data_IF_844720200523
#
_entry.id   IF_844720200523
#
_cell.length_a   1.000
_cell.length_b   1.000
_cell.length_c   1.000
_cell.angle_alpha   90.00
_cell.angle_beta   90.00
_cell.angle_gamma   90.00
#
_symmetry.space_group_name_H-M   'P 1'
#
loop_
_entity.id
_entity.type
_entity.pdbx_description
1 polymer ?
#
# COMPACT_ATOMS: atom_id res chain seq x y z
N UNK A 1 -53.39 6.20 -32.67
CA UNK A 1 -52.00 5.52 -32.75
C UNK A 1 -51.96 6.43 -31.42
N UNK A 2 -51.48 5.89 -30.04
CA UNK A 2 -51.30 7.11 -29.09
C UNK A 2 -49.76 7.40 -29.62
N UNK A 3 -49.71 8.35 -28.93
CA UNK A 3 -48.75 9.42 -29.40
C UNK A 3 -47.53 8.78 -27.87
N UNK A 4 -46.67 8.27 -28.48
CA UNK A 4 -45.59 7.99 -27.58
C UNK A 4 -44.68 8.71 -27.50
N UNK A 5 -44.54 9.50 -25.84
CA UNK A 5 -43.57 10.43 -25.13
C UNK A 5 -43.03 10.23 -25.21
N UNK A 6 -41.39 10.97 -25.77
CA UNK A 6 -40.16 10.23 -25.87
C UNK A 6 -40.00 10.55 -23.96
N UNK A 7 -38.87 9.26 -23.44
CA UNK A 7 -38.89 9.65 -22.00
C UNK A 7 -37.72 10.53 -21.94
N UNK A 8 -37.69 11.42 -21.32
CA UNK A 8 -36.59 12.58 -21.38
C UNK A 8 -35.41 12.46 -20.32
N UNK A 9 -35.68 11.43 -19.63
CA UNK A 9 -34.21 10.98 -18.60
C UNK A 9 -34.48 9.55 -18.69
N UNK A 10 -32.82 8.84 -17.84
CA UNK A 10 -32.61 7.51 -18.05
C UNK A 10 -33.25 6.50 -17.09
N UNK A 11 -34.09 6.88 -16.00
CA UNK A 11 -34.98 6.15 -15.32
C UNK A 11 -36.51 6.02 -16.03
N UNK A 12 -36.78 6.82 -17.08
CA UNK A 12 -38.17 7.01 -18.01
C UNK A 12 -37.40 5.40 -18.88
N UNK A 13 -36.56 5.77 -19.71
CA UNK A 13 -36.17 4.93 -20.73
C UNK A 13 -35.88 3.35 -19.74
N UNK A 14 -35.49 3.44 -18.71
CA UNK A 14 -35.16 2.22 -17.99
C UNK A 14 -36.28 1.40 -17.56
N UNK A 15 -37.71 1.99 -17.27
CA UNK A 15 -39.18 1.63 -16.97
C UNK A 15 -39.69 1.17 -18.32
N UNK A 16 -39.62 2.01 -19.79
CA UNK A 16 -40.05 1.78 -20.80
C UNK A 16 -39.44 0.30 -21.32
N UNK A 17 -38.21 0.37 -20.77
CA UNK A 17 -37.49 -1.24 -21.59
C UNK A 17 -38.26 -2.37 -20.81
N UNK A 18 -38.88 -2.02 -19.68
CA UNK A 18 -39.36 -3.27 -18.72
C UNK A 18 -40.66 -3.54 -18.81
N UNK A 19 -41.21 -2.30 -19.44
CA UNK A 19 -42.81 -2.56 -19.37
C UNK A 19 -43.40 -3.57 -21.09
N UNK A 20 -43.55 -4.97 -21.47
CA UNK A 20 -43.53 -5.57 -22.06
C UNK A 20 -44.79 -5.25 -23.04
N UNK A 21 -45.66 -4.00 -22.43
CA UNK A 21 -46.96 -3.14 -23.35
C UNK A 21 -46.50 -2.44 -24.48
N UNK A 22 -44.98 -1.46 -23.93
CA UNK A 22 -44.36 -0.96 -24.99
C UNK A 22 -44.00 -1.74 -25.97
N UNK A 23 -44.26 -1.00 -27.47
CA UNK A 23 -43.99 -1.40 -28.82
C UNK A 23 -42.30 -0.74 -28.91
N UNK A 24 -41.32 -1.75 -28.66
CA UNK A 24 -39.81 -0.97 -28.95
C UNK A 24 -39.32 -0.77 -30.01
N UNK A 25 -40.08 -1.16 -31.14
CA UNK A 25 -39.87 -0.69 -32.23
C UNK A 25 -40.49 0.68 -33.11
N UNK A 26 -41.20 0.83 -32.22
CA UNK A 26 -42.14 2.09 -32.35
C UNK A 26 -41.37 3.56 -31.47
N UNK A 27 -41.35 3.19 -30.21
CA UNK A 27 -40.43 3.98 -29.48
C UNK A 27 -39.06 4.22 -30.11
N UNK A 28 -38.02 3.27 -30.70
CA UNK A 28 -36.70 3.81 -31.25
C UNK A 28 -36.71 4.51 -32.55
N UNK A 29 -38.38 4.21 -32.90
CA UNK A 29 -38.08 5.17 -34.72
C UNK A 29 -38.65 6.18 -34.50
N UNK A 30 -39.80 7.04 -33.33
CA UNK A 30 -39.72 8.05 -32.86
C UNK A 30 -39.27 8.64 -31.94
N UNK A 31 -38.28 7.71 -31.40
CA UNK A 31 -36.91 8.78 -30.36
C UNK A 31 -35.88 8.03 -30.43
N UNK A 32 -35.38 8.82 -31.04
CA UNK A 32 -33.60 8.21 -31.91
C UNK A 32 -32.65 8.13 -30.47
N UNK A 33 -32.84 9.73 -29.68
CA UNK A 33 -31.82 10.50 -28.60
C UNK A 33 -32.47 9.02 -27.23
N UNK A 34 -33.41 8.17 -27.65
CA UNK A 34 -33.07 6.95 -26.50
C UNK A 34 -32.28 6.14 -26.54
N UNK A 35 -31.56 5.93 -27.63
CA UNK A 35 -30.26 5.20 -28.01
C UNK A 35 -29.16 6.24 -27.50
N UNK A 36 -29.09 7.43 -27.09
CA UNK A 36 -28.24 8.01 -26.84
C UNK A 36 -28.31 8.67 -24.75
N UNK A 37 -29.81 8.19 -24.86
CA UNK A 37 -29.88 8.37 -23.11
C UNK A 37 -29.68 7.52 -22.69
N UNK A 38 -29.11 6.26 -23.33
CA UNK A 38 -28.44 4.99 -22.79
C UNK A 38 -27.32 5.23 -21.81
N UNK A 39 -26.90 6.07 -22.61
CA UNK A 39 -25.23 6.91 -22.20
C UNK A 39 -25.16 8.01 -20.96
N UNK A 40 -24.85 8.19 -20.21
CA UNK A 40 -24.32 9.38 -19.55
C UNK A 40 -23.87 10.37 -20.80
N UNK A 41 -24.55 10.93 -20.90
CA UNK A 41 -24.53 12.54 -22.01
C UNK A 41 -23.15 13.17 -21.59
N UNK A 42 -23.20 13.24 -19.94
CA UNK A 42 -22.56 14.15 -19.13
C UNK A 42 -21.17 13.05 -18.98
N UNK A 43 -20.07 13.29 -19.58
CA UNK A 43 -18.71 13.07 -19.08
C UNK A 43 -18.70 12.13 -18.42
N UNK A 44 -18.14 10.53 -17.75
CA UNK A 44 -17.95 10.11 -16.71
C UNK A 44 -16.58 10.56 -16.43
N UNK A 45 -16.09 11.08 -16.02
CA UNK A 45 -15.07 11.42 -15.61
C UNK A 45 -13.99 10.16 -15.18
N UNK A 46 -15.02 9.54 -14.30
CA UNK A 46 -14.56 8.34 -13.36
C UNK A 46 -13.75 7.05 -14.25
N UNK A 47 -14.28 7.07 -15.49
CA UNK A 47 -12.94 6.31 -16.12
C UNK A 47 -12.06 6.82 -16.85
N UNK A 48 -11.48 7.61 -16.45
CA UNK A 48 -10.89 8.70 -17.01
C UNK A 48 -9.15 8.16 -16.87
N UNK A 49 -8.04 8.87 -17.91
CA UNK A 49 -6.87 8.47 -18.26
C UNK A 49 -6.11 8.23 -16.95
N UNK A 50 -6.19 9.12 -16.18
CA UNK A 50 -5.64 9.49 -14.80
C UNK A 50 -6.12 8.35 -13.89
N UNK A 51 -6.76 8.11 -13.82
CA UNK A 51 -7.59 6.58 -12.85
C UNK A 51 -6.80 5.21 -13.30
N UNK A 52 -6.55 4.94 -14.53
CA UNK A 52 -6.30 4.19 -15.04
C UNK A 52 -5.11 4.16 -14.54
N UNK A 53 -3.80 5.33 -15.05
CA UNK A 53 -2.88 5.84 -14.92
C UNK A 53 -2.39 5.55 -13.17
N UNK A 54 -3.40 6.20 -12.31
CA UNK A 54 -2.80 5.92 -10.65
C UNK A 54 -3.10 4.85 -10.29
N UNK A 55 -4.10 3.33 -10.68
CA UNK A 55 -3.84 2.07 -10.58
C UNK A 55 -2.89 1.42 -11.33
N UNK A 56 -2.40 1.56 -12.28
CA UNK A 56 -0.69 1.59 -13.08
C UNK A 56 0.02 2.07 -12.24
N UNK A 57 0.14 2.89 -11.49
CA UNK A 57 1.16 3.45 -10.50
C UNK A 57 1.39 2.44 -9.12
N UNK A 58 -0.31 2.27 -9.01
CA UNK A 58 -0.56 1.70 -7.51
C UNK A 58 -0.13 -0.12 -7.74
N UNK A 59 -0.12 -0.24 -8.83
CA UNK A 59 -0.05 -1.55 -8.86
C UNK A 59 1.29 -2.00 -9.00
N UNK A 60 2.28 -0.92 -9.68
CA UNK A 60 3.27 -1.03 -10.00
C UNK A 60 4.21 -0.79 -8.85
N UNK A 61 4.06 0.31 -7.52
CA UNK A 61 4.22 0.61 -6.29
C UNK A 61 4.06 -0.62 -5.51
N UNK A 62 2.84 -1.40 -5.77
CA UNK A 62 2.78 -2.79 -5.04
C UNK A 62 3.81 -3.78 -4.70
N UNK A 63 3.78 -3.61 -6.29
CA UNK A 63 4.81 -4.89 -6.82
C UNK A 63 6.49 -4.49 -6.42
N UNK A 64 6.46 -3.49 -6.42
CA UNK A 64 8.05 -2.63 -6.37
C UNK A 64 8.17 -2.84 -4.79
N UNK A 65 7.27 -2.66 -3.85
CA UNK A 65 7.85 -2.42 -2.64
C UNK A 65 7.06 -4.02 -1.55
N UNK A 66 6.39 -4.84 -2.30
CA UNK A 66 5.72 -5.60 -1.68
C UNK A 66 6.57 -6.82 -1.25
N UNK A 67 7.00 -7.35 -2.66
CA UNK A 67 8.58 -8.57 -2.51
C UNK A 67 9.62 -7.68 -1.74
N UNK A 68 10.43 -6.86 -2.39
CA UNK A 68 11.68 -6.11 -1.69
C UNK A 68 11.35 -5.55 -0.29
N UNK A 69 10.20 -5.56 0.23
CA UNK A 69 10.03 -4.89 1.98
C UNK A 69 9.53 -6.26 2.46
N UNK A 70 9.13 -7.11 1.97
CA UNK A 70 8.66 -8.50 3.01
C UNK A 70 10.47 -9.03 3.29
N UNK A 71 10.75 -9.36 2.19
CA UNK A 71 12.08 -9.86 1.98
C UNK A 71 13.32 -9.04 2.74
N UNK A 72 13.33 -7.82 2.49
CA UNK A 72 13.93 -6.61 3.61
C UNK A 72 14.06 -6.84 4.85
N UNK A 73 12.62 -6.77 5.19
CA UNK A 73 11.73 -6.71 6.95
C UNK A 73 12.79 -7.80 7.26
N UNK A 74 12.07 -9.26 7.24
CA UNK A 74 12.65 -10.34 7.71
C UNK A 74 14.29 -10.46 7.96
N UNK A 75 14.50 -10.02 6.57
CA UNK A 75 16.32 -10.60 6.81
C UNK A 75 17.20 -9.58 6.96
N UNK A 76 16.82 -8.34 7.10
CA UNK A 76 17.52 -6.97 7.68
C UNK A 76 17.75 -6.55 9.13
N UNK A 77 18.64 -6.16 9.60
CA UNK A 77 18.93 -5.66 10.92
C UNK A 77 17.61 -4.71 11.90
N UNK A 78 17.65 -5.06 12.55
CA UNK A 78 16.58 -4.46 13.55
C UNK A 78 16.78 -2.67 13.17
N UNK A 79 17.91 -2.44 13.20
CA UNK A 79 18.04 -0.90 12.80
C UNK A 79 17.40 -0.42 11.62
N UNK A 80 17.62 -1.27 10.27
CA UNK A 80 16.85 -1.27 9.42
C UNK A 80 15.29 -1.50 9.19
N UNK A 81 15.32 -1.91 9.82
CA UNK A 81 13.82 -2.34 10.07
C UNK A 81 12.83 -1.11 10.32
N UNK A 82 13.45 -0.23 11.43
CA UNK A 82 12.87 0.79 11.36
C UNK A 82 12.44 1.68 10.37
N UNK A 83 13.80 1.81 9.45
CA UNK A 83 13.83 2.62 8.17
C UNK A 83 13.09 1.71 7.18
N UNK A 84 12.69 1.16 7.11
CA UNK A 84 11.58 0.23 6.57
C UNK A 84 10.30 0.51 6.69
N UNK A 85 9.99 0.20 8.20
CA UNK A 85 8.68 0.20 8.50
C UNK A 85 8.02 2.03 8.01
N UNK A 86 9.16 2.88 8.23
CA UNK A 86 8.52 4.24 8.22
C UNK A 86 8.38 4.13 6.66
N UNK A 87 8.66 3.74 5.49
CA UNK A 87 8.47 3.88 4.40
C UNK A 87 7.44 2.70 3.92
N UNK A 88 7.11 1.98 4.38
CA UNK A 88 5.80 1.06 4.02
C UNK A 88 4.84 2.06 4.80
N UNK A 89 4.65 2.64 6.62
CA UNK A 89 4.11 3.34 6.70
C UNK A 89 3.29 4.39 5.53
N UNK A 90 4.69 4.76 5.33
CA UNK A 90 3.76 5.95 4.33
C UNK A 90 3.26 5.89 2.81
N UNK A 91 3.36 4.72 2.37
CA UNK A 91 3.07 3.71 0.94
C UNK A 91 1.72 3.84 1.37
N UNK A 92 1.69 3.36 2.42
CA UNK A 92 0.46 2.84 3.36
C UNK A 92 -0.54 3.68 3.28
N UNK A 93 -0.67 4.90 3.77
CA UNK A 93 -1.23 5.97 4.03
C UNK A 93 -1.71 6.53 2.80
N UNK A 94 -0.81 6.94 1.95
CA UNK A 94 -0.87 7.50 0.53
C UNK A 94 -2.25 6.76 0.12
N UNK A 95 -1.58 5.24 -0.44
CA UNK A 95 -2.62 4.25 -0.66
C UNK A 95 -4.00 3.68 0.20
N UNK A 96 -4.19 4.26 1.46
CA UNK A 96 -5.61 4.53 2.14
C UNK A 96 -6.29 5.57 1.83
N UNK A 97 -5.51 6.88 1.65
CA UNK A 97 -5.81 8.33 1.29
C UNK A 97 -6.86 8.04 -0.51
N UNK A 98 -5.87 7.41 -1.35
CA UNK A 98 -6.27 7.25 -2.70
C UNK A 98 -7.51 6.39 -2.53
N UNK A 99 -7.39 5.24 -2.03
CA UNK A 99 -8.56 4.25 -2.13
C UNK A 99 -10.07 4.72 -1.29
N UNK A 100 -9.68 5.77 0.00
CA UNK A 100 -11.07 6.12 0.72
C UNK A 100 -11.54 7.57 -0.31
N UNK A 101 -10.73 8.46 -1.01
CA UNK A 101 -11.22 9.60 -1.81
C UNK A 101 -11.72 8.67 -2.94
N UNK A 102 -11.56 7.36 -3.72
CA UNK A 102 -12.18 6.38 -4.74
C UNK A 102 -13.29 6.49 -4.47
N UNK A 103 -12.90 5.31 -3.27
CA UNK A 103 -14.48 4.90 -2.84
C UNK A 103 -15.85 5.86 -2.51
N UNK A 104 -15.40 7.29 -2.08
CA UNK A 104 -16.34 7.95 -1.72
C UNK A 104 -17.21 8.63 -2.94
N UNK A 105 -16.12 8.84 -3.93
CA UNK A 105 -16.28 9.71 -4.88
C UNK A 105 -16.99 8.81 -6.25
N UNK A 106 -17.08 7.14 -6.25
CA UNK A 106 -17.80 5.62 -6.56
C UNK A 106 -18.86 5.67 -6.27
N UNK A 107 -19.42 6.18 -4.83
CA UNK A 107 -20.42 6.18 -3.86
C UNK A 107 -21.27 7.44 -4.22
N UNK A 108 -20.65 8.47 -4.02
CA UNK A 108 -21.03 10.14 -4.28
C UNK A 108 -21.61 9.89 -6.06
N UNK A 109 -21.28 9.34 -6.99
CA UNK A 109 -21.45 9.08 -8.58
C UNK A 109 -22.96 7.83 -8.42
N UNK A 110 -22.49 7.03 -7.75
CA UNK A 110 -23.89 5.80 -7.91
C UNK A 110 -24.66 6.74 -7.40
N UNK A 111 -24.52 7.17 -6.27
CA UNK A 111 -26.05 7.51 -5.50
C UNK A 111 -26.41 8.89 -6.65
N UNK A 112 -25.86 9.31 -7.20
CA UNK A 112 -26.49 10.74 -8.08
C UNK A 112 -27.00 10.25 -9.48
N UNK A 113 -26.04 8.76 -9.87
CA UNK A 113 -26.87 8.63 -11.45
C UNK A 113 -27.82 7.95 -11.72
N UNK A 114 -28.81 7.81 -10.63
CA UNK A 114 -29.93 7.42 -10.78
C UNK A 114 -29.69 5.68 -11.55
N UNK A 115 -28.95 5.20 -11.55
CA UNK A 115 -29.15 3.49 -12.25
C UNK A 115 -28.67 3.60 -13.46
N UNK A 116 -27.57 3.96 -13.75
CA UNK A 116 -26.92 4.22 -15.14
C UNK A 116 -26.90 3.15 -15.79
N UNK A 117 -27.73 2.25 -16.69
CA UNK A 117 -27.67 1.05 -17.07
C UNK A 117 -25.77 0.80 -17.43
N UNK A 118 -25.36 1.59 -18.48
CA UNK A 118 -23.97 0.98 -19.45
C UNK A 118 -22.99 2.03 -17.94
N UNK A 119 -22.99 2.63 -17.33
CA UNK A 119 -22.31 2.91 -16.04
C UNK A 119 -21.83 1.48 -15.14
N UNK A 120 -22.66 0.70 -15.27
CA UNK A 120 -22.70 -0.14 -13.74
C UNK A 120 -21.37 -1.02 -14.45
N UNK A 121 -20.95 -1.45 -15.48
CA UNK A 121 -19.81 -2.44 -15.90
C UNK A 121 -18.53 -1.39 -15.54
N UNK A 122 -18.71 -0.20 -16.01
CA UNK A 122 -17.66 0.56 -15.52
C UNK A 122 -17.54 0.88 -13.78
N UNK A 123 -18.44 0.89 -13.04
CA UNK A 123 -18.14 1.45 -11.40
C UNK A 123 -18.31 0.16 -11.22
N UNK A 124 -18.78 -1.05 -11.32
CA UNK A 124 -18.16 -2.34 -10.90
C UNK A 124 -16.58 -2.62 -11.15
N UNK A 125 -16.17 -2.49 -12.25
CA UNK A 125 -14.57 -2.53 -12.71
C UNK A 125 -13.87 -1.43 -11.65
N UNK A 126 -14.23 -0.25 -11.56
CA UNK A 126 -13.73 0.66 -10.15
C UNK A 126 -13.73 -0.05 -8.96
N UNK A 127 -14.91 -0.63 -8.51
CA UNK A 127 -14.87 -1.21 -7.32
C UNK A 127 -13.87 -2.17 -7.54
N UNK A 128 -13.75 -3.11 -8.26
CA UNK A 128 -13.27 -4.40 -8.49
C UNK A 128 -11.53 -4.10 -8.28
N UNK A 129 -10.93 -2.94 -8.73
CA UNK A 129 -9.79 -2.31 -8.89
C UNK A 129 -9.50 -2.02 -7.65
N UNK A 130 -10.22 -1.48 -6.77
CA UNK A 130 -10.57 -1.17 -5.36
C UNK A 130 -10.72 -2.18 -4.42
N UNK A 131 -10.72 -3.13 -4.92
CA UNK A 131 -10.76 -4.14 -3.73
C UNK A 131 -9.89 -5.02 -3.88
N UNK A 132 -9.16 -5.06 -5.18
CA UNK A 132 -7.76 -6.24 -5.12
C UNK A 132 -7.03 -5.34 -4.96
N UNK A 133 -6.76 -4.03 -5.06
CA UNK A 133 -5.75 -3.28 -4.73
C UNK A 133 -5.74 -3.43 -2.89
N UNK A 134 -7.02 -3.04 -2.81
CA UNK A 134 -6.71 -3.09 -1.12
C UNK A 134 -6.43 -4.92 -0.49
N UNK A 135 -6.84 -5.62 -1.22
CA UNK A 135 -6.58 -7.10 -0.50
C UNK A 135 -5.15 -7.26 -1.13
N UNK A 136 -4.35 -6.45 -1.87
CA UNK A 136 -2.69 -6.71 -1.97
C UNK A 136 -2.22 -5.99 -0.64
N UNK A 137 -2.29 -4.22 -0.63
CA UNK A 137 -2.24 -3.86 0.65
C UNK A 137 -2.41 -4.75 1.58
N UNK A 138 -3.11 -5.12 1.85
CA UNK A 138 -3.47 -6.08 3.52
C UNK A 138 -2.42 -7.04 3.33
N UNK A 139 -2.18 -8.24 2.34
CA UNK A 139 -1.27 -9.24 2.38
C UNK A 139 0.02 -8.28 2.29
N UNK A 140 0.55 -7.24 1.98
CA UNK A 140 1.83 -6.50 1.82
C UNK A 140 2.19 -5.96 3.37
N UNK A 141 0.80 -5.39 4.20
CA UNK A 141 0.78 -4.90 5.25
C UNK A 141 1.18 -6.55 6.66
N UNK A 142 0.61 -7.34 6.09
CA UNK A 142 0.58 -8.57 6.89
C UNK A 142 1.65 -8.92 7.97
N UNK A 143 2.72 -8.71 7.62
CA UNK A 143 4.23 -8.58 8.36
C UNK A 143 4.15 -7.45 9.89
N UNK A 144 3.29 -6.39 9.11
CA UNK A 144 2.95 -5.27 10.05
C UNK A 144 2.21 -5.28 11.21
N UNK A 145 0.74 -5.63 10.56
CA UNK A 145 -0.10 -6.60 11.60
C UNK A 145 0.05 -7.22 12.55
N UNK A 146 1.12 -8.46 11.84
CA UNK A 146 1.25 -9.37 12.80
C UNK A 146 2.50 -9.00 14.11
N UNK A 147 3.48 -8.23 13.98
CA UNK A 147 4.14 -7.01 14.59
C UNK A 147 3.27 -6.33 15.68
N UNK A 148 2.20 -6.07 15.32
CA UNK A 148 1.36 -5.02 16.13
C UNK A 148 0.75 -5.96 17.33
N UNK A 149 0.27 -7.19 16.30
CA UNK A 149 -0.70 -8.27 17.10
C UNK A 149 0.25 -9.08 18.21
N UNK A 150 1.43 -9.09 18.00
CA UNK A 150 2.99 -9.20 19.05
C UNK A 150 2.48 -8.31 20.14
N UNK A 151 2.65 -6.99 20.02
CA UNK A 151 2.42 -6.32 21.29
C UNK A 151 1.25 -6.29 21.99
N UNK A 152 0.19 -6.42 21.51
CA UNK A 152 -1.21 -6.61 21.86
C UNK A 152 -1.11 -7.85 22.92
N UNK A 153 -1.32 -9.17 22.18
CA UNK A 153 -1.07 -10.08 22.69
C UNK A 153 -0.13 -10.69 24.60
N UNK A 154 1.02 -10.02 23.64
CA UNK A 154 2.51 -10.40 24.32
C UNK A 154 2.49 -9.62 25.77
N UNK A 155 1.74 -8.37 26.08
CA UNK A 155 1.65 -7.95 27.06
C UNK A 155 2.61 -7.33 27.69
N UNK A 156 3.75 -6.91 26.57
CA UNK A 156 5.18 -6.76 26.80
C UNK A 156 5.09 -5.33 27.62
N UNK A 157 5.32 -4.36 28.63
CA UNK A 157 5.17 -3.10 29.25
C UNK A 157 5.31 -2.27 28.01
N UNK A 158 3.98 -1.92 27.45
CA UNK A 158 4.20 -1.29 26.47
C UNK A 158 4.72 0.37 26.96
N UNK A 159 5.89 1.17 26.00
CA UNK A 159 5.98 2.73 26.44
C UNK A 159 4.49 3.01 25.99
N UNK A 160 4.29 3.09 26.83
CA UNK A 160 2.44 3.72 26.94
C UNK A 160 2.17 4.81 25.52
N UNK A 161 3.32 5.76 24.90
CA UNK A 161 2.98 6.60 23.49
C UNK A 161 2.60 6.17 22.65
N UNK A 162 3.57 4.86 21.89
CA UNK A 162 3.74 3.96 21.07
C UNK A 162 2.60 3.19 20.96
N UNK A 163 1.73 3.08 21.70
CA UNK A 163 0.56 2.18 21.33
C UNK A 163 -0.71 2.75 21.01
N UNK A 164 -0.76 4.09 21.41
CA UNK A 164 -2.12 4.66 21.04
C UNK A 164 -2.31 5.43 19.40
N UNK A 165 -1.05 5.81 18.55
CA UNK A 165 -0.81 5.77 17.77
C UNK A 165 -0.91 4.43 16.66
N UNK A 166 -0.53 3.55 16.83
CA UNK A 166 -0.44 2.28 16.22
C UNK A 166 -2.05 1.64 15.87
N UNK A 167 -2.53 1.59 17.30
CA UNK A 167 -3.63 0.99 17.06
C UNK A 167 -4.71 1.62 16.35
N UNK A 168 -5.00 2.79 16.34
CA UNK A 168 -6.08 3.57 15.73
C UNK A 168 -5.75 3.50 14.28
N UNK A 169 -4.53 3.90 13.86
CA UNK A 169 -4.10 3.00 12.30
C UNK A 169 -4.73 1.92 11.95
N UNK A 170 -4.32 0.98 12.51
CA UNK A 170 -4.85 -0.27 12.75
C UNK A 170 -6.48 -0.28 12.30
N UNK A 171 -7.31 0.58 13.28
CA UNK A 171 -8.75 0.34 13.29
C UNK A 171 -9.40 0.76 11.80
N UNK A 172 -8.97 1.96 11.76
CA UNK A 172 -8.93 2.70 10.56
C UNK A 172 -8.76 1.95 9.18
N UNK A 173 -7.50 0.87 9.25
CA UNK A 173 -7.48 -0.03 8.21
C UNK A 173 -8.48 -1.14 8.14
N UNK A 174 -8.96 -1.60 9.48
CA UNK A 174 -9.73 -2.87 8.65
C UNK A 174 -11.33 -2.18 8.66
N UNK A 175 -12.01 -0.90 9.32
CA UNK A 175 -12.89 -0.43 9.35
C UNK A 175 -12.47 -0.30 7.45
N UNK A 176 -11.50 0.64 6.73
CA UNK A 176 -11.70 0.75 5.17
C UNK A 176 -11.80 -0.30 4.61
N UNK A 177 -10.68 -1.49 4.94
CA UNK A 177 -11.03 -3.04 4.58
C UNK A 177 -12.34 -3.83 4.43
N UNK A 178 -12.97 -3.47 5.50
CA UNK A 178 -14.59 -4.33 5.90
C UNK A 178 -15.50 -2.97 4.98
N UNK A 179 -15.57 -1.91 4.78
CA UNK A 179 -15.89 -1.37 3.91
C UNK A 179 -16.03 -1.18 2.28
N UNK A 180 -14.68 -1.60 1.83
CA UNK A 180 -14.65 -1.98 0.60
C UNK A 180 -15.12 -3.63 -0.05
N UNK A 181 -14.87 -4.16 1.44
CA UNK A 181 -15.03 -5.91 1.30
C UNK A 181 -16.59 -5.81 0.78
N UNK A 182 -17.43 -5.00 1.81
CA UNK A 182 -18.74 -4.88 1.88
C UNK A 182 -19.28 -4.58 0.53
N UNK A 183 -18.75 -3.02 0.03
CA UNK A 183 -19.16 -2.76 -0.85
C UNK A 183 -18.86 -3.36 -2.00
N UNK A 184 -17.74 -3.80 -2.57
CA UNK A 184 -17.29 -4.71 -3.53
C UNK A 184 -18.77 -6.20 -3.35
N UNK A 185 -18.55 -6.93 -2.44
CA UNK A 185 -19.47 -7.37 -1.70
C UNK A 185 -21.39 -7.54 -2.63
N UNK A 186 -21.64 -6.09 -1.85
CA UNK A 186 -23.26 -5.66 -2.26
C UNK A 186 -23.04 -5.45 -3.67
N UNK A 187 -22.40 -4.92 -4.49
CA UNK A 187 -22.27 -4.50 -5.38
C UNK A 187 -22.43 -5.50 -6.18
N UNK A 188 -21.53 -6.97 -6.13
CA UNK A 188 -21.72 -8.17 -6.82
C UNK A 188 -22.62 -8.82 -6.52
N UNK A 189 -23.17 -8.95 -5.63
CA UNK A 189 -24.26 -9.76 -5.48
C UNK A 189 -25.61 -9.29 -5.13
N UNK A 190 -25.78 -8.10 -6.12
CA UNK A 190 -26.99 -7.00 -6.46
C UNK A 190 -27.61 -7.59 -7.74
N UNK A 191 -28.62 -9.15 -8.20
CA UNK A 191 -29.00 -9.50 -8.87
C UNK A 191 -29.67 -8.34 -9.63
N UNK A 192 -30.40 -7.15 -9.40
CA UNK A 192 -31.16 -7.09 -10.36
C UNK A 192 -30.59 -5.83 -11.20
N UNK A 193 -29.52 -5.10 -10.93
CA UNK A 193 -28.77 -4.30 -12.14
C UNK A 193 -28.44 -5.02 -13.14
N UNK A 194 -27.55 -6.63 -12.75
CA UNK A 194 -27.04 -7.16 -13.67
C UNK A 194 -28.38 -7.75 -14.73
N UNK A 195 -29.35 -7.79 -14.25
CA UNK A 195 -30.30 -7.87 -15.06
C UNK A 195 -30.84 -6.87 -16.13
N UNK A 196 -30.95 -6.08 -15.02
CA UNK A 196 -31.51 -4.56 -16.00
C UNK A 196 -30.15 -4.48 -17.21
N UNK A 197 -29.00 -4.93 -16.82
CA UNK A 197 -27.66 -4.71 -17.91
C UNK A 197 -27.93 -5.33 -18.85
N UNK A 198 -28.36 -6.63 -18.77
CA UNK A 198 -28.18 -7.86 -19.84
C UNK A 198 -30.02 -7.75 -20.37
N UNK A 199 -30.73 -7.44 -19.73
CA UNK A 199 -31.77 -7.15 -20.78
C UNK A 199 -31.90 -5.90 -21.47
N UNK A 200 -31.17 -4.33 -21.16
CA UNK A 200 -31.11 -3.38 -21.75
C UNK A 200 -30.31 -3.62 -22.96
N UNK A 201 -29.26 -4.32 -22.78
CA UNK A 201 -28.31 -4.68 -24.02
C UNK A 201 -29.22 -5.84 -24.80
N UNK A 202 -29.49 -7.01 -24.68
CA UNK A 202 -30.37 -7.49 -25.34
C UNK A 202 -31.57 -6.59 -26.15
N UNK A 203 -32.29 -5.67 -25.51
CA UNK A 203 -33.34 -5.16 -25.87
C UNK A 203 -33.00 -3.70 -26.86
N UNK A 204 -31.80 -3.65 -26.33
CA UNK A 204 -31.58 -1.87 -27.28
C UNK A 204 -30.48 -2.34 -28.03
N UNK A 205 -29.74 -3.53 -28.17
CA UNK A 205 -28.90 -4.17 -29.05
C UNK A 205 -29.58 -4.54 -30.75
N UNK A 206 -30.29 -5.05 -30.55
CA UNK A 206 -31.06 -5.04 -32.12
C UNK A 206 -31.71 -3.29 -32.43
N UNK A 207 -31.61 -2.69 -31.75
CA UNK A 207 -32.21 -1.43 -32.57
C UNK A 207 -31.54 -0.25 -32.71
N UNK A 208 -30.57 -0.01 -31.61
CA UNK A 208 -29.21 0.80 -32.08
C UNK A 208 -28.25 0.22 -32.05
N UNK A 209 -27.88 0.25 -33.69
CA UNK A 209 -26.65 -0.52 -34.11
C UNK A 209 -25.21 0.21 -33.78
N UNK A 210 -24.97 0.89 -32.72
CA UNK A 210 -23.91 1.14 -32.05
C UNK A 210 -23.62 0.54 -31.06
N UNK A 211 -24.70 -0.24 -30.78
CA UNK A 211 -24.70 -1.09 -29.64
C UNK A 211 -23.99 -2.80 -29.92
N UNK A 212 -24.10 -2.94 -31.14
CA UNK A 212 -23.87 -3.94 -31.52
C UNK A 212 -22.17 -4.47 -31.86
N UNK A 213 -21.62 -3.36 -31.42
CA UNK A 213 -20.19 -3.35 -31.50
C UNK A 213 -19.37 -3.46 -29.40
N UNK A 214 -20.36 -3.50 -29.03
CA UNK A 214 -20.01 -3.64 -27.90
C UNK A 214 -20.18 -5.24 -27.64
N UNK A 215 -19.47 -6.06 -26.74
CA UNK A 215 -19.84 -7.20 -26.62
C UNK A 215 -20.73 -7.68 -25.47
N UNK A 216 -21.61 -8.77 -25.13
CA UNK A 216 -22.19 -9.35 -24.00
C UNK A 216 -21.32 -9.36 -22.74
N UNK A 217 -22.16 -8.37 -21.77
CA UNK A 217 -21.25 -9.28 -20.48
C UNK A 217 -21.40 -10.84 -20.74
N UNK A 218 -19.33 -10.86 -20.02
CA UNK A 218 -19.29 -12.52 -20.18
C UNK A 218 -19.66 -12.41 -18.75
N UNK A 219 -20.87 -13.73 -18.46
CA UNK A 219 -21.00 -14.57 -17.08
C UNK A 219 -19.79 -15.33 -16.54
N UNK A 220 -18.58 -15.97 -17.00
CA UNK A 220 -17.99 -16.11 -16.34
C UNK A 220 -16.90 -15.53 -15.10
N UNK A 221 -17.14 -14.08 -15.20
CA UNK A 221 -16.39 -13.63 -14.72
C UNK A 221 -16.43 -13.55 -13.16
N UNK A 222 -18.02 -13.76 -12.87
CA UNK A 222 -18.68 -13.44 -11.26
C UNK A 222 -17.81 -15.49 -10.34
N UNK A 223 -18.00 -15.93 -10.89
CA UNK A 223 -17.65 -17.46 -10.65
C UNK A 223 -16.15 -16.97 -9.96
N UNK A 224 -15.06 -16.69 -11.00
CA UNK A 224 -13.55 -16.56 -10.65
C UNK A 224 -13.99 -15.20 -9.72
N UNK A 225 -14.79 -14.41 -9.33
CA UNK A 225 -14.17 -13.22 -8.94
C UNK A 225 -14.65 -13.78 -7.47
N UNK A 226 -15.55 -14.39 -6.97
CA UNK A 226 -15.83 -15.07 -6.08
C UNK A 226 -14.64 -16.11 -5.11
N UNK A 227 -14.34 -17.25 -6.06
CA UNK A 227 -13.06 -18.03 -6.35
C UNK A 227 -12.02 -17.35 -5.42
N UNK A 228 -11.75 -16.41 -6.20
CA UNK A 228 -10.57 -14.95 -6.08
C UNK A 228 -10.67 -14.59 -4.90
N UNK A 229 -11.72 -14.32 -4.23
CA UNK A 229 -11.80 -13.24 -3.22
C UNK A 229 -12.21 -14.82 -1.99
N UNK A 230 -12.66 -15.51 -1.90
CA UNK A 230 -12.18 -16.88 -1.32
C UNK A 230 -10.81 -16.94 -0.33
N UNK A 231 -9.88 -17.40 -1.91
CA UNK A 231 -8.66 -17.51 -2.18
C UNK A 231 -7.72 -16.33 -1.29
N UNK A 232 -8.03 -15.22 -1.09
CA UNK A 232 -7.83 -14.07 -0.73
C UNK A 232 -8.08 -14.54 0.79
N UNK A 233 -9.08 -14.36 1.33
CA UNK A 233 -9.41 -14.55 2.47
C UNK A 233 -9.15 -15.90 3.54
N UNK A 234 -8.95 -16.79 2.38
CA UNK A 234 -8.37 -18.33 3.11
C UNK A 234 -6.68 -18.33 2.51
N UNK A 235 -6.46 -17.38 2.35
CA UNK A 235 -4.97 -17.41 2.32
C UNK A 235 -4.42 -16.45 3.58
N UNK A 236 -5.15 -15.63 4.04
CA UNK A 236 -4.71 -14.57 5.84
C UNK A 236 -5.06 -15.89 6.72
N UNK A 237 -5.65 -16.40 7.01
CA UNK A 237 -6.38 -17.44 7.37
C UNK A 237 -4.71 -18.50 8.25
N UNK A 238 -4.21 -19.09 7.31
CA UNK A 238 -2.98 -20.07 7.87
C UNK A 238 -1.85 -18.94 8.47
N UNK A 239 -1.54 -17.99 7.79
CA UNK A 239 -0.92 -16.72 7.88
C UNK A 239 -0.86 -16.61 9.15
N UNK A 240 -2.42 -16.10 9.73
CA UNK A 240 -2.42 -16.11 10.80
C UNK A 240 -2.43 -17.48 12.12
N UNK A 241 -2.97 -18.26 11.80
CA UNK A 241 -2.75 -19.52 12.68
C UNK A 241 -1.25 -19.75 13.16
N UNK A 242 -0.13 -19.58 11.58
CA UNK A 242 1.25 -19.69 11.81
C UNK A 242 1.90 -19.02 12.40
N UNK A 243 1.76 -18.05 12.70
CA UNK A 243 2.27 -16.59 13.66
C UNK A 243 1.86 -16.99 14.72
N UNK A 244 0.78 -16.93 15.26
CA UNK A 244 -0.10 -17.76 16.68
C UNK A 244 1.01 -18.85 17.08
N UNK A 245 1.17 -20.05 16.41
CA UNK A 245 2.41 -21.16 16.70
C UNK A 245 3.54 -20.33 16.83
N UNK A 246 4.02 -19.79 15.97
CA UNK A 246 5.35 -19.16 16.22
C UNK A 246 5.71 -18.33 17.34
N UNK A 247 4.71 -17.77 18.12
CA UNK A 247 4.98 -17.46 19.39
C UNK A 247 4.21 -17.85 20.09
N UNK A 248 3.86 -19.27 20.18
CA UNK A 248 3.89 -20.04 21.19
C UNK A 248 5.06 -20.45 21.99
N UNK A 249 6.32 -20.15 21.54
CA UNK A 249 7.43 -20.53 22.29
C UNK A 249 7.68 -21.61 22.11
N UNK A 250 7.05 -22.81 21.04
CA UNK A 250 7.91 -24.00 19.88
C UNK A 250 9.03 -23.56 19.11
N UNK A 251 9.98 -23.74 19.70
CA UNK A 251 11.03 -23.35 18.74
C UNK A 251 11.50 -24.29 17.34
N UNK A 252 10.31 -24.71 17.21
CA UNK A 252 10.57 -26.15 15.99
C UNK A 252 9.38 -25.37 14.55
N UNK A 253 9.34 -23.96 14.55
CA UNK A 253 8.85 -24.12 13.29
C UNK A 253 10.22 -23.67 12.53
N UNK A 254 10.85 -24.52 11.94
CA UNK A 254 11.78 -24.86 10.66
C UNK A 254 11.89 -23.80 9.82
N UNK A 255 12.86 -23.19 9.88
CA UNK A 255 12.84 -21.94 8.94
C UNK A 255 12.52 -21.99 7.17
N UNK A 256 12.32 -23.75 6.95
CA UNK A 256 11.68 -23.92 5.63
C UNK A 256 10.19 -23.68 5.67
N UNK A 257 9.42 -23.75 7.32
CA UNK A 257 8.08 -23.10 6.99
C UNK A 257 7.88 -21.48 6.70
N UNK A 258 8.70 -20.46 7.34
CA UNK A 258 8.81 -19.59 7.19
C UNK A 258 8.89 -18.53 5.69
N UNK A 259 10.34 -20.26 5.03
CA UNK A 259 10.32 -19.73 3.40
C UNK A 259 9.27 -20.07 2.85
N UNK A 260 8.33 -21.09 3.24
CA UNK A 260 7.29 -22.01 2.48
C UNK A 260 6.12 -20.54 2.38
N UNK A 261 5.70 -19.70 3.29
CA UNK A 261 4.81 -18.99 3.50
C UNK A 261 5.40 -17.80 3.01
N UNK A 262 6.31 -17.10 2.90
CA UNK A 262 7.25 -16.34 2.50
C UNK A 262 6.52 -16.56 0.50
N UNK A 263 6.75 -17.66 0.28
CA UNK A 263 6.66 -17.68 -1.03
C UNK A 263 5.59 -17.82 -1.31
N UNK A 264 4.44 -18.44 -0.48
CA UNK A 264 2.93 -18.15 -0.52
C UNK A 264 2.61 -16.53 -0.66
N UNK A 265 3.24 -15.87 0.13
CA UNK A 265 2.67 -14.57 -0.01
C UNK A 265 3.66 -13.75 -0.94
N UNK A 266 4.07 -14.02 -1.06
CA UNK A 266 4.81 -13.79 -2.72
C UNK A 266 4.07 -14.10 -3.73
N UNK A 267 3.55 -15.41 -3.61
CA UNK A 267 2.53 -15.83 -4.85
C UNK A 267 0.90 -15.19 -5.26
N UNK A 268 0.57 -14.93 -4.08
CA UNK A 268 -0.34 -14.77 -3.90
C UNK A 268 -0.74 -13.11 -4.57
N UNK A 269 0.57 -12.38 -3.65
CA UNK A 269 0.94 -10.65 -3.95
C UNK A 269 1.44 -10.96 -5.89
N UNK A 270 1.44 -11.98 -6.44
CA UNK A 270 1.52 -11.99 -7.73
C UNK A 270 0.45 -12.10 -8.69
N UNK A 271 -0.32 -12.95 -7.81
CA UNK A 271 -1.50 -13.40 -8.64
C UNK A 271 -2.74 -12.18 -8.46
N UNK A 272 -2.75 -11.54 -7.84
CA UNK A 272 -3.27 -10.32 -7.22
C UNK A 272 -2.80 -9.00 -8.29
N UNK A 273 -1.89 -8.99 -8.19
CA UNK A 273 -1.24 -8.21 -9.23
C UNK A 273 -1.74 -8.31 -10.40
N UNK A 274 -1.20 -9.35 -11.21
CA UNK A 274 -1.80 -9.39 -12.51
C UNK A 274 -3.24 -9.68 -12.73
N UNK A 275 -4.15 -9.60 -11.35
CA UNK A 275 -5.85 -9.50 -11.23
C UNK A 275 -5.79 -8.28 -11.18
N UNK A 276 -5.23 -7.24 -11.19
CA UNK A 276 -4.95 -5.73 -10.95
C UNK A 276 -4.80 -5.24 -12.08
N UNK A 277 -3.81 -5.95 -12.95
CA UNK A 277 -3.31 -5.64 -14.49
C UNK A 277 -4.68 -5.79 -15.43
N UNK A 278 -5.75 -7.48 -15.48
CA UNK A 278 -6.14 -7.95 -16.14
C UNK A 278 -7.40 -6.66 -15.82
N UNK A 279 -7.94 -6.71 -14.65
CA UNK A 279 -9.13 -5.08 -14.38
C UNK A 279 -8.79 -3.73 -15.28
N UNK A 280 -7.77 -3.54 -15.09
CA UNK A 280 -6.82 -2.62 -15.76
C UNK A 280 -7.28 -2.65 -17.35
N UNK A 281 -7.05 -3.69 -17.78
CA UNK A 281 -6.89 -4.05 -19.24
C UNK A 281 -8.10 -4.17 -19.49
N UNK A 282 -9.17 -4.78 -19.26
CA UNK A 282 -10.80 -4.87 -19.43
C UNK A 282 -11.21 -3.44 -18.73
N UNK A 283 -10.66 -2.67 -18.21
CA UNK A 283 -11.09 -0.92 -18.25
C UNK A 283 -10.62 -0.22 -19.15
N UNK A 284 -9.83 -0.69 -19.71
CA UNK A 284 -9.30 0.21 -21.12
C UNK A 284 -10.10 -0.40 -22.16
N UNK A 285 -10.44 -1.89 -22.53
CA UNK A 285 -11.55 -2.34 -23.17
C UNK A 285 -12.91 -1.88 -23.31
N UNK A 286 -13.19 -1.98 -22.29
CA UNK A 286 -14.43 -1.41 -21.95
C UNK A 286 -14.69 0.34 -22.50
N UNK A 287 -14.04 1.10 -22.16
CA UNK A 287 -13.82 2.59 -22.18
C UNK A 287 -13.55 3.12 -23.83
N UNK A 288 -12.75 1.85 -24.69
CA UNK A 288 -12.70 1.78 -25.63
C UNK A 288 -13.51 1.70 -26.71
N UNK A 289 -14.52 0.59 -25.99
CA UNK A 289 -15.90 0.42 -26.89
C UNK A 289 -16.66 1.58 -26.42
N UNK A 290 -17.02 2.28 -25.66
CA UNK A 290 -17.55 3.24 -24.86
C UNK A 290 -17.52 4.45 -25.77
N UNK A 291 -16.00 5.01 -26.27
CA UNK A 291 -15.67 5.71 -27.27
C UNK A 291 -15.64 5.83 -28.71
N UNK A 292 -16.02 4.39 -28.65
CA UNK A 292 -16.47 4.09 -30.13
C UNK A 292 -18.17 4.66 -30.34
N UNK A 293 -18.73 4.25 -28.97
CA UNK A 293 -20.37 4.41 -29.46
C UNK A 293 -20.40 6.35 -29.20
N UNK A 294 -19.96 6.90 -28.62
CA UNK A 294 -20.62 8.29 -28.48
C UNK A 294 -19.86 9.12 -29.07
N UNK A 295 -20.79 9.71 -30.40
CA UNK A 295 -20.78 10.20 -31.51
C UNK A 295 -20.21 11.97 -30.98
N UNK A 296 -20.82 12.58 -30.02
CA UNK A 296 -20.36 13.69 -29.25
C UNK A 296 -18.95 13.51 -29.14
N UNK A 297 -17.89 14.37 -29.32
CA UNK A 297 -16.86 14.39 -28.25
C UNK A 297 -16.52 14.16 -26.90
N UNK A 298 -16.71 12.88 -26.70
CA UNK A 298 -15.90 12.83 -25.06
C UNK A 298 -15.20 13.45 -25.25
N UNK A 299 -14.62 14.29 -24.93
CA UNK A 299 -13.52 15.33 -24.38
C UNK A 299 -12.48 14.21 -23.84
N UNK A 300 -11.53 14.19 -24.72
CA UNK A 300 -10.34 13.22 -24.48
C UNK A 300 -9.41 13.97 -23.83
N UNK A 301 -9.80 14.89 -23.09
CA UNK A 301 -8.95 15.75 -22.53
C UNK A 301 -8.92 15.31 -20.86
N UNK A 302 -7.71 15.40 -20.18
CA UNK A 302 -7.29 15.07 -18.93
C UNK A 302 -8.39 16.08 -18.07
N UNK A 303 -9.75 15.47 -17.32
CA UNK A 303 -10.48 15.91 -16.81
C UNK A 303 -9.63 16.44 -15.00
N UNK A 304 -10.38 17.28 -14.55
CA UNK A 304 -9.26 18.24 -13.37
C UNK A 304 -9.19 16.58 -12.14
N UNK A 305 -9.70 15.89 -11.97
CA UNK A 305 -9.73 14.67 -11.02
C UNK A 305 -8.64 13.61 -11.23
N UNK A 306 -8.42 13.49 -12.59
CA UNK A 306 -7.73 12.95 -13.64
C UNK A 306 -6.21 13.20 -12.98
N UNK A 307 -5.95 14.81 -13.22
CA UNK A 307 -4.94 15.11 -12.92
C UNK A 307 -4.21 15.18 -11.45
N UNK A 308 -5.38 15.77 -10.52
CA UNK A 308 -5.78 15.36 -9.44
C UNK A 308 -5.36 14.12 -8.38
N UNK A 309 -5.52 13.13 -9.21
CA UNK A 309 -5.13 11.82 -8.69
C UNK A 309 -4.09 11.73 -9.44
N UNK A 310 -3.34 11.81 -10.21
CA UNK A 310 -1.71 11.67 -10.43
C UNK A 310 -1.13 12.40 -9.50
N UNK A 311 -1.63 13.80 -9.00
CA UNK A 311 -0.68 14.60 -8.23
C UNK A 311 -1.07 13.82 -6.73
N UNK A 312 -1.74 12.91 -6.47
CA UNK A 312 -1.70 12.00 -4.75
C UNK A 312 -0.35 11.09 -5.27
N UNK A 313 0.35 10.76 -6.41
CA UNK A 313 1.09 10.11 -6.07
C UNK A 313 2.43 10.73 -6.12
N UNK A 314 2.61 12.13 -6.53
CA UNK A 314 3.42 12.84 -6.75
C UNK A 314 4.80 12.85 -5.11
N UNK A 315 4.33 13.16 -3.88
CA UNK A 315 4.57 13.57 -2.83
C UNK A 315 5.29 12.30 -2.21
N UNK A 316 4.60 11.03 -2.60
CA UNK A 316 4.84 9.33 -2.32
C UNK A 316 6.28 9.01 -3.22
N UNK A 317 5.83 9.23 -4.25
CA UNK A 317 7.18 9.21 -4.89
C UNK A 317 8.63 9.58 -4.90
N UNK A 318 8.42 11.27 -4.43
CA UNK A 318 9.48 11.93 -4.45
C UNK A 318 10.15 11.72 -3.43
N UNK A 319 8.96 11.38 -2.30
CA UNK A 319 9.78 10.65 -0.65
C UNK A 319 10.31 9.62 -0.58
N UNK A 320 9.40 8.75 -1.54
CA UNK A 320 10.22 7.34 -1.21
C UNK A 320 11.58 7.50 -2.14
N UNK A 321 11.07 7.74 -3.25
CA UNK A 321 12.74 8.06 -4.41
C UNK A 321 13.60 8.75 -3.61
N UNK A 322 13.96 9.85 -2.75
CA UNK A 322 14.94 10.42 -1.98
C UNK A 322 14.89 9.05 -0.80
N UNK A 323 14.24 9.00 -0.32
CA UNK A 323 15.00 8.19 0.96
C UNK A 323 15.14 6.49 0.06
N UNK A 324 15.21 6.10 -0.94
CA UNK A 324 15.79 4.96 -1.23
C UNK A 324 16.92 5.74 -1.83
N UNK A 325 17.13 7.02 -2.72
CA UNK A 325 18.54 7.70 -3.33
C UNK A 325 19.30 7.61 -2.13
N UNK A 326 18.67 8.03 -0.98
CA UNK A 326 19.87 8.04 0.26
C UNK A 326 20.48 6.74 0.89
N UNK A 327 19.28 6.44 0.59
CA UNK A 327 19.56 4.94 1.51
C UNK A 327 20.38 3.99 0.34
N UNK A 328 20.36 3.94 -1.17
CA UNK A 328 21.30 3.56 -2.26
C UNK A 328 22.86 4.41 -2.23
N UNK A 329 22.68 5.67 -2.29
CA UNK A 329 23.94 6.80 -1.74
C UNK A 329 24.80 6.24 -0.26
N UNK A 330 23.92 5.91 0.79
CA UNK A 330 25.19 5.39 1.83
C UNK A 330 25.29 3.79 1.57
N UNK A 331 25.07 3.52 0.51
CA UNK A 331 25.47 2.20 0.23
C UNK A 331 26.79 2.16 -0.74
N UNK A 332 26.70 2.51 -1.90
CA UNK A 332 27.53 2.91 -2.80
C UNK A 332 28.18 4.29 -2.87
N UNK A 333 28.11 4.75 -1.57
CA UNK A 333 28.77 6.49 -1.44
C UNK A 333 30.42 5.85 -1.00
N UNK A 334 31.38 6.79 -2.07
CA UNK A 334 32.47 6.82 -2.02
C UNK A 334 33.18 6.37 -1.02
N UNK A 335 33.73 5.35 0.04
CA UNK A 335 34.41 4.73 1.29
C UNK A 335 34.73 5.87 1.65
N UNK A 336 35.11 7.09 1.27
CA UNK A 336 35.55 8.18 1.46
C UNK A 336 35.36 9.26 2.71
N UNK A 337 34.19 9.02 2.10
CA UNK A 337 32.64 9.56 2.52
C UNK A 337 32.02 9.25 4.46
N UNK A 338 32.36 7.72 4.23
CA UNK A 338 32.15 7.26 5.30
C UNK A 338 32.80 7.09 6.54
N UNK A 339 34.61 7.62 6.04
CA UNK A 339 36.15 6.87 6.68
C UNK A 339 35.89 9.24 7.26
N UNK A 340 35.06 9.82 6.37
CA UNK A 340 35.06 11.61 6.59
C UNK A 340 34.28 11.58 7.89
N UNK A 341 33.23 10.83 7.53
CA UNK A 341 31.71 10.60 8.69
C UNK A 341 32.14 10.32 9.57
N UNK A 342 33.03 9.13 9.79
CA UNK A 342 33.64 8.48 11.32
C UNK A 342 34.93 9.08 11.71
N UNK A 343 35.90 10.04 11.32
CA UNK A 343 36.43 10.75 11.37
C UNK A 343 35.83 12.46 12.43
N UNK A 344 34.62 12.98 11.60
CA UNK A 344 34.10 13.90 12.36
C UNK A 344 33.51 13.43 13.47
N UNK A 345 32.71 12.90 13.48
CA UNK A 345 32.09 11.86 15.16
C UNK A 345 33.31 11.67 16.00
N UNK A 346 34.47 10.81 15.88
CA UNK A 346 35.12 10.82 16.28
C UNK A 346 36.15 12.13 17.26
N UNK A 347 35.97 13.26 15.77
CA UNK A 347 36.23 14.69 16.69
C UNK A 347 35.72 15.36 17.73
N UNK A 348 34.09 14.86 17.06
CA UNK A 348 33.20 15.62 18.48
C UNK A 348 32.98 15.07 19.41
N UNK A 349 33.17 13.99 19.25
CA UNK A 349 32.89 12.74 20.47
C UNK A 349 34.84 13.26 21.56
N UNK A 350 35.76 13.46 20.50
CA UNK A 350 36.78 13.87 21.07
C UNK A 350 36.78 15.63 21.70
N UNK A 351 35.89 16.54 20.90
CA UNK A 351 35.38 17.57 21.49
C UNK A 351 34.93 17.52 23.32
N UNK A 352 33.30 17.01 22.94
CA UNK A 352 32.57 16.36 24.21
C UNK A 352 33.84 16.05 25.41
N UNK A 353 34.53 15.19 25.53
CA UNK A 353 35.32 14.17 26.00
C UNK A 353 36.65 15.41 26.53
N UNK A 354 37.04 16.09 25.76
CA UNK A 354 37.58 17.15 26.35
C UNK A 354 36.79 18.31 27.52
N UNK A 355 35.63 18.43 27.35
CA UNK A 355 34.76 19.47 28.15
C UNK A 355 34.51 18.73 28.95
N UNK A 356 34.75 17.38 29.33
CA UNK A 356 34.21 16.62 30.46
C UNK A 356 35.03 16.34 31.70
N UNK A 357 36.70 16.31 30.55
CA UNK A 357 37.57 15.69 31.38
C UNK A 357 39.04 16.99 31.65
N UNK A 358 39.07 17.82 31.90
CA UNK A 358 40.00 19.15 31.41
C UNK A 358 41.60 19.21 32.04
N UNK A 359 41.43 17.83 33.20
CA UNK A 359 42.89 17.75 34.34
C UNK A 359 43.74 16.33 33.29
N UNK A 360 42.51 15.55 32.71
CA UNK A 360 43.56 14.58 31.85
C UNK A 360 43.81 15.27 30.15
N UNK A 361 45.57 14.44 30.47
CA UNK A 361 45.72 15.07 29.17
C UNK A 361 45.81 13.33 28.12
N UNK A 362 44.86 13.66 26.95
CA UNK A 362 44.67 12.28 26.05
C UNK A 362 46.09 12.00 25.44
N UNK A 363 46.51 10.93 25.85
CA UNK A 363 47.46 10.28 24.92
C UNK A 363 47.00 9.26 23.43
N UNK A 364 46.87 9.82 22.17
CA UNK A 364 46.49 9.35 21.33
C UNK A 364 47.12 8.07 20.86
N UNK A 365 46.91 6.85 20.94
CA UNK A 365 47.32 5.86 20.24
C UNK A 365 47.15 5.38 19.18
N UNK A 366 48.05 6.06 18.12
CA UNK A 366 48.03 6.07 16.73
C UNK A 366 48.51 4.21 16.26
N UNK A 367 47.47 3.69 16.99
CA UNK A 367 47.16 2.02 15.86
C UNK A 367 46.47 2.07 14.75
N UNK A 368 46.87 1.38 13.87
CA UNK A 368 45.96 1.19 12.58
C UNK A 368 44.11 0.89 12.84
N UNK A 369 43.56 1.15 13.84
CA UNK A 369 42.21 1.97 14.02
C UNK A 369 42.62 2.27 15.70
N UNK A 370 42.03 3.51 15.30
CA UNK A 370 41.16 4.52 16.56
C UNK A 370 40.58 3.60 17.34
N UNK A 371 41.25 3.09 19.16
CA UNK A 371 40.47 2.09 19.32
C UNK A 371 39.81 3.06 21.00
N UNK A 372 40.67 3.99 21.27
CA UNK A 372 40.25 4.54 21.98
C UNK A 372 41.24 5.88 22.77
N UNK A 373 40.89 6.40 24.12
CA UNK A 373 42.32 7.43 24.49
C UNK A 373 43.30 7.16 25.99
N UNK A 374 43.75 6.94 25.97
CA UNK A 374 44.68 6.95 27.04
C UNK A 374 44.80 8.44 27.60
N UNK A 375 43.89 8.78 28.96
CA UNK A 375 43.96 9.61 29.56
C UNK A 375 45.42 9.66 30.82
N UNK A 376 45.74 10.64 31.02
CA UNK A 376 47.11 10.85 31.53
C UNK A 376 46.85 12.15 32.51
N UNK A 377 46.87 12.18 34.56
CA UNK A 377 46.96 13.19 35.06
C UNK A 377 47.83 14.27 34.70
N UNK A 378 47.55 15.34 34.43
CA UNK A 378 48.73 16.50 33.41
C UNK A 378 50.04 16.85 34.77
N UNK A 379 49.66 16.53 35.97
CA UNK A 379 50.12 16.76 37.39
C UNK A 379 51.27 15.56 37.70
N UNK A 380 52.35 15.80 38.10
CA UNK A 380 53.12 14.67 38.92
C UNK A 380 52.99 15.34 40.33
N UNK A 381 52.31 14.94 40.73
CA UNK A 381 51.60 15.75 42.48
C UNK A 381 50.24 16.19 42.64
N UNK A 382 49.49 15.62 41.55
CA UNK A 382 47.80 15.93 41.93
C UNK A 382 48.03 14.80 42.37
N UNK A 383 46.08 14.91 43.71
CA UNK A 383 45.91 13.56 44.54
C UNK A 383 44.79 12.69 43.09
N UNK A 384 44.62 13.10 42.12
CA UNK A 384 43.34 12.90 41.06
C UNK A 384 43.99 11.14 40.75
N UNK A 385 42.72 10.52 41.44
CA UNK A 385 43.19 9.05 41.29
C UNK A 385 41.68 8.50 40.44
N UNK A 386 42.07 8.04 39.08
CA UNK A 386 43.60 7.33 39.11
C UNK A 386 44.09 8.11 38.18
N UNK A 387 45.54 7.70 38.10
CA UNK A 387 46.45 8.67 37.37
C UNK A 387 46.88 8.45 36.28
N UNK A 388 45.89 7.61 35.69
CA UNK A 388 45.61 6.76 34.40
C UNK A 388 44.65 6.13 34.29
N UNK A 389 44.05 6.01 33.12
CA UNK A 389 42.30 5.42 32.50
C UNK A 389 42.46 5.34 31.05
N UNK A 390 41.76 4.39 30.40
CA UNK A 390 41.87 4.31 29.39
C UNK A 390 40.39 4.61 28.47
N UNK A 391 39.82 5.25 28.33
CA UNK A 391 39.02 6.18 27.20
C UNK A 391 38.53 4.97 26.32
N UNK A 392 38.17 3.80 26.46
CA UNK A 392 37.80 3.15 24.63
C UNK A 392 36.69 3.86 24.19
N UNK A 393 36.82 3.98 22.73
CA UNK A 393 35.46 4.51 21.85
C UNK A 393 34.45 3.47 21.79
N UNK A 394 33.16 3.64 22.52
CA UNK A 394 32.15 2.63 22.35
C UNK A 394 32.16 1.77 20.74
N UNK A 395 32.95 2.25 19.87
CA UNK A 395 32.38 1.67 18.53
C UNK A 395 33.58 0.35 17.99
N UNK A 396 34.55 0.99 19.05
CA UNK A 396 35.87 0.12 18.94
C UNK A 396 36.14 -1.39 20.01
N UNK A 397 35.23 -0.94 20.74
CA UNK A 397 34.60 -2.25 22.06
C UNK A 397 33.76 -2.58 21.47
N UNK A 398 33.62 -3.87 20.32
CA UNK A 398 32.89 -5.19 20.09
C UNK A 398 33.05 -5.95 21.00
N UNK A 399 32.21 -6.42 22.36
CA UNK A 399 32.61 -7.29 22.88
C UNK A 399 32.37 -8.46 22.73
N UNK A 400 33.42 -9.58 23.08
CA UNK A 400 32.94 -10.71 22.63
C UNK A 400 32.07 -11.51 23.53
N UNK A 401 31.10 -11.14 23.39
CA UNK A 401 29.96 -11.54 24.16
C UNK A 401 29.58 -13.00 24.35
N UNK A 402 29.80 -13.53 25.06
CA UNK A 402 29.70 -14.93 25.90
C UNK A 402 28.46 -15.00 25.68
N UNK A 403 27.51 -14.80 24.77
CA UNK A 403 25.85 -14.95 24.84
C UNK A 403 25.30 -14.15 24.91
N UNK A 404 23.77 -14.12 23.94
CA UNK A 404 22.96 -12.56 24.09
C UNK A 404 22.29 -12.39 24.84
N UNK A 405 22.46 -12.20 26.20
CA UNK A 405 21.46 -11.88 27.67
C UNK A 405 21.53 -10.82 28.45
N UNK A 406 22.23 -9.96 28.15
CA UNK A 406 22.55 -8.65 28.86
C UNK A 406 23.09 -7.54 28.08
N UNK A 407 21.74 -7.14 27.38
CA UNK A 407 21.61 -5.61 26.93
C UNK A 407 21.42 -3.91 28.47
N UNK A 408 21.80 -4.49 28.90
CA UNK A 408 21.53 -3.57 30.31
C UNK A 408 23.10 -3.29 30.87
N UNK A 409 24.21 -3.45 30.41
CA UNK A 409 25.33 -2.71 30.53
C UNK A 409 25.60 -1.59 29.97
N UNK A 410 24.93 -0.25 30.54
CA UNK A 410 25.94 1.06 30.41
C UNK A 410 27.11 0.82 31.21
N UNK A 411 28.10 0.58 30.76
CA UNK A 411 29.33 0.44 31.40
C UNK A 411 29.87 1.57 30.82
N UNK A 412 30.04 2.57 31.48
CA UNK A 412 31.09 3.15 31.99
C UNK A 412 32.77 1.88 32.25
N UNK A 413 33.08 0.97 31.43
CA UNK A 413 34.87 -0.03 31.76
C UNK A 413 35.61 0.80 32.27
N UNK A 414 35.62 1.61 33.18
CA UNK A 414 37.16 1.99 34.10
C UNK A 414 37.94 0.68 34.05
N UNK A 415 38.80 0.04 33.47
CA UNK A 415 39.58 -0.63 33.85
C UNK A 415 40.56 0.31 34.42
N UNK A 416 40.22 0.63 35.66
CA UNK A 416 42.26 1.08 36.31
C UNK A 416 43.00 -0.46 37.14
N UNK A 417 44.50 -0.51 36.59
CA UNK A 417 45.06 -0.96 36.77
C UNK A 417 45.82 -0.16 38.43
N UNK A 418 45.22 -1.10 39.77
CA UNK A 418 45.81 -0.37 40.27
C UNK A 418 47.14 -1.11 40.48
N UNK A 419 48.36 -0.12 40.65
CA UNK A 419 49.79 -0.73 40.88
C UNK A 419 50.24 0.07 41.94
#
# INVERSE_FOLDING_TARGET
>A
MANIICPGDTLGVANALIDPAIDLDALFSQCPETCELAWVTNNPDLSGVGVCISYLIQASLVLLFQFPFVTFYYFSPSSRRRTLVGLFENFFKIYATFNVAFLLTTLIVHARAGGIIFGYELVFLLYLLQFIAVGVCAVTATPLIIKLLEVVIVGSKPDEFRWKFHGRKILVFGFVYLLNFGTAAYQTFRPTEKRSFETAYYVLAPHCPQFAAVAPPQRWTDWAWLAASLIMLLSILPVWILHSRMQSGRRLVSQKVIVGWLALLVAVGLAMSAMLGYVIFRLVDVRNRLGQVVVTSVDDDWGFGQLLALFVWIDPIVKTGHKLVKFGWHRLGPRHVREQSRAKRARMEEQEHWHNYPEYQPDVELTQGHTGWHHQAAGVGTLETPTMFWGTTRYSAVGEGKGPHDDQYQGHLMYGSWR
#
